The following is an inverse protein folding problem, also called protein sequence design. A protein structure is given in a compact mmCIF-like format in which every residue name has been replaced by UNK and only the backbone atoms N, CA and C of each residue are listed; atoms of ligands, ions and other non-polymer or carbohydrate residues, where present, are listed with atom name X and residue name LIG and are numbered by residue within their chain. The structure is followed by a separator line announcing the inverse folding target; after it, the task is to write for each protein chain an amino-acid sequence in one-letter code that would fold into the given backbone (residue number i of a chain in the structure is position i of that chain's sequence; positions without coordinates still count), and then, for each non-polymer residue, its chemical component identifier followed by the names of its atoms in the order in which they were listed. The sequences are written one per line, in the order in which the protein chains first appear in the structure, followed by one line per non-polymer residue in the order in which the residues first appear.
data_IF_195444839821
#
_entry.id   IF_195444839821
#
_cell.length_a   1.000
_cell.length_b   1.000
_cell.length_c   1.000
_cell.angle_alpha   90.00
_cell.angle_beta   90.00
_cell.angle_gamma   90.00
#
_symmetry.space_group_name_H-M   'P 1'
#
loop_
_entity.id
_entity.type
_entity.pdbx_description
1 polymer ?
#
# COMPACT_ATOMS: atom_id res chain seq x y z
N UNK A 1 71.63 23.81 -18.10
CA UNK A 1 70.20 23.91 -17.88
C UNK A 1 68.99 22.39 -17.63
N UNK A 2 69.27 22.23 -16.33
CA UNK A 2 68.57 20.96 -16.32
C UNK A 2 67.11 21.20 -16.21
N UNK A 3 66.24 20.66 -16.86
CA UNK A 3 64.51 20.30 -17.06
C UNK A 3 64.12 19.81 -15.30
N UNK A 4 63.14 20.50 -14.80
CA UNK A 4 62.37 20.10 -13.31
C UNK A 4 61.73 19.05 -14.00
N UNK A 5 61.69 17.79 -13.64
CA UNK A 5 60.07 17.17 -13.36
C UNK A 5 59.27 17.53 -12.39
N UNK A 6 58.32 17.58 -12.85
CA UNK A 6 56.65 18.48 -12.73
C UNK A 6 56.70 16.69 -11.71
N UNK A 7 55.99 16.33 -10.87
CA UNK A 7 55.24 15.51 -10.06
C UNK A 7 53.82 16.08 -10.36
N UNK A 8 52.94 15.50 -11.19
CA UNK A 8 51.76 15.45 -10.78
C UNK A 8 51.30 14.65 -9.75
N UNK A 9 50.24 14.65 -8.83
CA UNK A 9 49.70 14.25 -7.53
C UNK A 9 48.94 13.94 -8.37
N UNK A 10 48.51 12.68 -8.33
CA UNK A 10 47.04 12.18 -9.10
C UNK A 10 46.43 12.13 -7.88
N UNK A 11 45.26 12.80 -7.34
CA UNK A 11 44.21 12.92 -6.05
C UNK A 11 43.64 11.35 -7.09
N UNK A 12 43.41 10.49 -6.15
CA UNK A 12 42.56 9.11 -5.88
C UNK A 12 41.40 9.69 -5.15
N UNK A 13 39.96 9.79 -6.35
CA UNK A 13 38.84 10.14 -5.81
C UNK A 13 38.26 8.68 -5.38
N UNK A 14 38.26 8.35 -3.91
CA UNK A 14 37.94 7.36 -3.56
C UNK A 14 36.33 7.23 -4.33
N UNK A 15 35.35 6.53 -4.89
CA UNK A 15 34.12 6.23 -4.78
C UNK A 15 33.70 6.09 -3.40
N UNK A 16 31.92 6.43 -3.13
CA UNK A 16 31.90 6.12 -2.02
C UNK A 16 31.48 4.72 -2.25
N UNK A 17 31.90 3.63 -1.33
CA UNK A 17 31.61 2.33 -1.52
C UNK A 17 30.03 2.56 -1.18
N UNK A 18 29.10 1.89 -2.19
CA UNK A 18 27.44 1.26 -2.04
C UNK A 18 27.68 0.63 -0.77
N UNK A 19 27.16 0.63 0.37
CA UNK A 19 26.48 0.01 1.25
C UNK A 19 26.00 -0.93 1.31
N UNK A 20 26.80 -2.44 1.23
CA UNK A 20 26.52 -3.50 0.95
C UNK A 20 24.61 -4.03 1.91
N UNK A 21 23.97 -4.31 1.34
CA UNK A 21 22.88 -5.06 1.93
C UNK A 21 23.29 -5.99 2.86
N UNK A 22 22.57 -6.21 3.99
CA UNK A 22 22.80 -7.43 5.38
C UNK A 22 21.86 -7.78 5.34
N UNK A 23 22.05 -9.29 4.75
CA UNK A 23 21.05 -10.28 4.70
C UNK A 23 21.19 -10.73 6.42
N UNK A 24 19.74 -10.04 6.95
CA UNK A 24 19.01 -10.76 8.06
C UNK A 24 18.88 -12.09 8.52
N UNK A 25 17.68 -12.37 7.05
CA UNK A 25 16.51 -14.06 7.06
C UNK A 25 16.25 -13.76 5.84
N UNK A 26 16.12 -15.52 5.78
CA UNK A 26 15.79 -15.79 4.46
C UNK A 26 15.11 -17.04 4.58
N UNK A 27 13.72 -17.28 3.98
CA UNK A 27 12.85 -18.33 4.47
C UNK A 27 12.27 -18.22 3.33
N UNK A 28 11.57 -19.94 3.02
CA UNK A 28 10.58 -19.69 1.83
C UNK A 28 9.03 -20.66 2.33
N UNK A 29 8.15 -19.84 2.25
CA UNK A 29 6.77 -19.96 2.33
C UNK A 29 6.14 -20.78 1.45
N UNK A 30 4.82 -21.42 1.77
CA UNK A 30 4.16 -21.86 0.66
C UNK A 30 3.87 -20.86 -0.41
N UNK A 31 4.05 -19.80 -0.51
CA UNK A 31 3.48 -18.79 -1.17
C UNK A 31 4.50 -18.00 -1.87
N UNK A 32 5.76 -17.72 -1.21
CA UNK A 32 6.80 -17.30 -1.74
C UNK A 32 8.16 -17.29 -0.76
N UNK A 33 9.33 -16.79 -1.72
CA UNK A 33 10.51 -16.67 -1.20
C UNK A 33 10.91 -15.25 -0.37
N UNK A 34 11.11 -15.17 1.07
CA UNK A 34 10.80 -14.16 2.07
C UNK A 34 12.89 -13.94 2.38
N UNK A 35 12.78 -12.73 2.15
CA UNK A 35 14.37 -12.38 2.46
C UNK A 35 13.92 -10.93 2.99
N UNK A 36 14.63 -10.76 4.42
CA UNK A 36 14.71 -10.05 5.23
C UNK A 36 16.23 -9.31 5.45
N UNK A 37 16.19 -7.83 5.25
CA UNK A 37 17.93 -7.21 4.73
C UNK A 37 17.80 -5.85 5.39
N UNK A 38 18.66 -5.27 5.78
CA UNK A 38 19.35 -4.09 6.06
C UNK A 38 20.14 -3.19 4.65
N UNK A 39 19.37 -2.26 4.48
CA UNK A 39 20.25 -1.71 3.73
C UNK A 39 20.01 -0.02 4.09
N UNK A 40 21.50 0.56 4.64
CA UNK A 40 21.92 1.73 4.72
C UNK A 40 20.80 1.79 5.95
N UNK A 41 20.05 3.04 6.07
CA UNK A 41 18.89 3.65 7.45
C UNK A 41 17.63 1.90 7.15
N UNK A 42 17.61 1.63 6.38
CA UNK A 42 16.11 0.95 6.00
C UNK A 42 16.70 -0.40 6.18
N UNK A 43 15.31 -1.15 6.86
CA UNK A 43 15.07 -2.71 7.28
C UNK A 43 13.80 -3.17 6.23
N UNK A 44 13.94 -3.93 5.43
CA UNK A 44 13.49 -3.79 3.93
C UNK A 44 13.13 -5.68 4.11
N UNK A 45 11.88 -6.36 3.28
CA UNK A 45 11.45 -7.13 3.13
C UNK A 45 11.17 -7.34 1.37
N UNK A 46 11.69 -7.86 1.10
CA UNK A 46 11.37 -8.65 -0.19
C UNK A 46 11.14 -10.05 -0.67
N UNK A 47 10.28 -10.59 -1.88
CA UNK A 47 9.39 -11.57 -2.05
C UNK A 47 10.41 -12.21 -2.95
N UNK A 48 11.47 -12.07 -3.66
CA UNK A 48 11.87 -12.67 -4.76
C UNK A 48 13.91 -11.98 -4.42
N UNK A 49 14.73 -12.93 -5.18
CA UNK A 49 15.98 -12.41 -5.18
C UNK A 49 16.25 -11.54 -5.92
N UNK A 50 15.48 -10.51 -6.68
CA UNK A 50 16.20 -9.56 -7.18
C UNK A 50 16.11 -8.35 -5.56
N UNK A 51 17.89 -7.84 -6.09
CA UNK A 51 17.47 -6.53 -4.82
C UNK A 51 16.46 -5.28 -5.24
N UNK A 52 16.21 -5.21 -6.52
CA UNK A 52 15.25 -4.03 -6.61
C UNK A 52 13.76 -4.13 -6.10
N UNK A 53 13.50 -4.93 -5.85
CA UNK A 53 11.72 -5.91 -5.94
C UNK A 53 11.44 -5.27 -4.20
N UNK A 54 11.88 -4.55 -3.34
CA UNK A 54 10.93 -4.05 -2.19
C UNK A 54 9.75 -4.27 -1.81
N UNK A 55 9.79 -4.64 -0.99
CA UNK A 55 8.14 -5.31 -0.87
C UNK A 55 7.48 -4.39 0.38
N UNK A 56 8.25 -4.18 1.32
CA UNK A 56 8.41 -3.28 2.63
C UNK A 56 9.66 -2.90 3.32
N UNK A 57 9.38 -1.91 3.34
CA UNK A 57 11.00 -1.51 4.40
C UNK A 57 10.05 0.02 5.41
N UNK A 58 10.65 -0.44 6.32
CA UNK A 58 10.73 0.58 7.65
C UNK A 58 12.25 1.16 7.78
N UNK A 59 12.12 2.31 8.22
CA UNK A 59 13.18 2.94 9.13
C UNK A 59 13.56 2.77 10.24
N UNK A 60 14.73 2.18 10.15
CA UNK A 60 15.31 1.81 11.61
C UNK A 60 15.39 2.76 12.49
N UNK A 61 15.56 3.74 12.37
CA UNK A 61 15.92 4.88 13.46
C UNK A 61 14.32 5.73 13.75
N UNK A 62 13.29 5.70 12.66
CA UNK A 62 12.25 6.47 12.75
C UNK A 62 10.79 4.89 12.21
N UNK A 63 10.96 3.95 13.00
CA UNK A 63 10.40 3.14 12.66
C UNK A 63 8.67 3.24 12.34
N UNK A 64 8.27 4.69 12.74
CA UNK A 64 6.45 5.60 12.56
C UNK A 64 6.45 5.76 10.87
N UNK A 65 7.79 6.11 10.41
CA UNK A 65 7.85 7.11 9.41
C UNK A 65 7.59 6.11 8.14
N UNK A 66 6.37 6.43 7.32
CA UNK A 66 6.42 5.59 6.19
C UNK A 66 7.54 5.69 5.02
N UNK A 67 7.98 4.96 5.02
CA UNK A 67 8.91 4.89 4.05
C UNK A 67 8.41 4.88 2.48
N UNK A 68 7.27 4.44 1.98
CA UNK A 68 6.51 4.09 0.17
C UNK A 68 5.33 5.24 0.02
N UNK A 69 5.58 5.86 -0.52
CA UNK A 69 5.07 7.59 -1.07
C UNK A 69 3.55 6.78 -1.00
N UNK A 70 3.19 5.55 -1.62
CA UNK A 70 1.68 5.00 -1.50
C UNK A 70 1.08 4.60 -0.48
N UNK A 71 2.09 4.06 0.98
CA UNK A 71 1.63 3.94 2.10
C UNK A 71 0.88 5.62 2.68
N UNK A 72 1.36 6.84 2.40
CA UNK A 72 0.95 8.18 2.56
C UNK A 72 -0.20 8.63 1.58
N UNK A 73 -0.31 8.20 0.91
CA UNK A 73 -1.24 8.51 -0.19
C UNK A 73 -2.39 7.82 0.18
N UNK A 74 -2.49 5.97 0.71
CA UNK A 74 -3.19 5.69 1.00
C UNK A 74 -4.05 6.31 2.67
N UNK A 75 -3.47 7.03 3.32
CA UNK A 75 -3.48 7.92 4.88
C UNK A 75 -4.90 9.00 4.09
N UNK A 76 -4.81 9.55 3.15
CA UNK A 76 -5.68 10.23 2.51
C UNK A 76 -6.90 9.90 2.26
N UNK A 77 -7.11 8.79 2.72
CA UNK A 77 -8.51 8.08 2.74
C UNK A 77 -9.66 8.57 4.52
N UNK A 78 -8.01 9.04 5.29
CA UNK A 78 -9.24 9.83 6.49
C UNK A 78 -9.48 11.08 6.08
N UNK A 79 -9.18 11.79 4.80
CA UNK A 79 -9.72 12.95 4.91
C UNK A 79 -11.10 12.73 3.89
N UNK A 80 -11.92 11.32 3.58
CA UNK A 80 -12.98 11.86 2.93
C UNK A 80 -14.33 11.18 3.83
N UNK A 81 -14.22 11.13 5.43
CA UNK A 81 -15.13 10.95 6.17
C UNK A 81 -14.61 11.47 7.70
N UNK A 82 -15.88 11.04 8.34
CA UNK A 82 -15.31 11.32 9.99
C UNK A 82 -14.04 10.29 10.20
N UNK A 83 -13.59 10.55 11.42
CA UNK A 83 -12.75 9.08 12.01
C UNK A 83 -13.32 8.05 12.28
N UNK A 84 -12.64 6.89 11.61
CA UNK A 84 -13.46 5.14 11.26
C UNK A 84 -13.21 4.85 12.57
N UNK A 85 -14.08 4.29 12.92
CA UNK A 85 -14.18 3.21 14.09
C UNK A 85 -13.98 2.14 13.77
N UNK A 86 -13.84 1.77 12.74
CA UNK A 86 -13.60 -0.06 12.21
C UNK A 86 -12.70 -0.21 10.60
N UNK A 87 -11.61 -0.74 11.15
CA UNK A 87 -10.75 -0.57 9.95
C UNK A 87 -10.78 -1.96 9.27
N UNK A 88 -10.83 -2.18 8.04
CA UNK A 88 -10.10 -3.63 7.51
C UNK A 88 -8.62 -3.04 6.14
N UNK A 89 -8.26 -3.93 6.71
CA UNK A 89 -6.60 -3.98 5.85
C UNK A 89 -6.18 -5.19 5.63
N UNK A 90 -6.51 -5.58 3.54
CA UNK A 90 -5.92 -6.67 3.23
C UNK A 90 -5.07 -6.76 2.74
N UNK A 91 -3.81 -7.24 3.02
CA UNK A 91 -2.39 -7.25 2.94
C UNK A 91 -1.66 -6.46 4.05
N UNK A 92 -1.29 -7.56 4.91
CA UNK A 92 -0.21 -6.94 5.98
C UNK A 92 1.59 -6.13 5.87
N UNK A 93 2.23 -7.06 5.08
CA UNK A 93 3.75 -6.91 5.00
C UNK A 93 4.55 -6.66 6.12
N UNK A 94 5.26 -5.56 6.09
CA UNK A 94 5.90 -5.13 7.74
C UNK A 94 5.25 -5.04 8.50
N UNK A 95 3.74 -4.61 8.40
CA UNK A 95 2.62 -3.83 9.62
C UNK A 95 2.85 -2.63 9.85
N UNK A 96 3.37 -1.62 8.54
CA UNK A 96 3.66 -0.29 8.77
C UNK A 96 2.38 0.24 8.31
N UNK A 97 1.80 0.45 7.41
CA UNK A 97 0.16 0.58 7.49
C UNK A 97 -0.80 -0.02 8.59
N UNK A 98 -0.60 -1.15 9.25
CA UNK A 98 -1.54 -1.01 10.25
C UNK A 98 -0.94 -0.09 11.61
N UNK A 99 0.37 -0.49 11.90
CA UNK A 99 1.09 -0.23 12.88
C UNK A 99 0.83 2.47 12.76
N UNK A 100 0.28 2.48 11.45
CA UNK A 100 -0.04 4.21 11.36
C UNK A 100 -0.98 3.95 11.50
N UNK A 101 -1.99 3.16 11.04
CA UNK A 101 -3.38 3.42 11.50
C UNK A 101 -3.69 3.16 13.36
N UNK A 102 -3.36 2.10 13.81
CA UNK A 102 -3.74 1.89 14.96
C UNK A 102 -2.72 3.15 15.80
N UNK A 103 -1.78 3.87 15.50
CA UNK A 103 -1.40 5.25 15.92
C UNK A 103 -2.05 6.24 15.72
N UNK A 104 -2.45 6.58 14.99
CA UNK A 104 -3.80 7.39 14.06
C UNK A 104 -4.96 7.61 14.40
N UNK A 105 -5.41 6.23 15.07
CA UNK A 105 -6.84 5.77 15.46
C UNK A 105 -6.95 4.89 16.61
N UNK A 106 -6.66 5.14 17.84
CA UNK A 106 -6.17 4.91 19.01
C UNK A 106 -7.47 3.80 19.72
N UNK A 107 -8.72 4.46 18.63
CA UNK A 107 -10.08 3.80 19.38
C UNK A 107 -10.55 2.60 18.67
N UNK A 108 -9.92 2.89 17.23
CA UNK A 108 -10.70 2.34 16.29
C UNK A 108 -10.60 0.24 16.69
N UNK A 109 -11.19 -0.62 15.94
CA UNK A 109 -10.77 -2.01 15.39
C UNK A 109 -10.30 -1.86 14.23
N UNK A 110 -9.52 -2.74 14.49
CA UNK A 110 -8.60 -3.20 12.69
C UNK A 110 -8.35 -4.87 12.87
N UNK A 111 -9.18 -4.92 11.78
CA UNK A 111 -8.69 -6.23 11.24
C UNK A 111 -7.60 -6.45 10.23
N UNK A 112 -6.85 -6.77 10.37
CA UNK A 112 -5.72 -6.98 9.44
C UNK A 112 -5.81 -8.34 8.71
N UNK A 113 -5.73 -8.82 7.47
CA UNK A 113 -5.28 -10.06 6.86
C UNK A 113 -4.14 -9.98 5.94
N UNK A 114 -3.34 -11.35 6.14
CA UNK A 114 -2.62 -11.88 5.42
C UNK A 114 -2.53 -13.53 5.34
N UNK A 115 -2.27 -13.19 3.99
CA UNK A 115 -2.82 -15.24 3.07
C UNK A 115 -1.08 -15.72 3.77
N UNK A 116 -0.11 -15.19 3.57
CA UNK A 116 1.05 -15.78 4.27
C UNK A 116 1.62 -15.64 5.89
N UNK A 117 1.25 -16.87 6.98
CA UNK A 117 1.57 -16.62 8.23
C UNK A 117 2.72 -16.39 8.52
N UNK A 118 3.93 -16.64 7.16
CA UNK A 118 5.11 -16.55 7.25
C UNK A 118 5.42 -14.84 7.04
N UNK A 119 4.88 -13.89 6.38
CA UNK A 119 5.06 -12.93 6.39
C UNK A 119 4.48 -11.80 7.78
N UNK A 120 3.85 -13.01 8.27
CA UNK A 120 2.99 -12.06 9.64
C UNK A 120 4.39 -12.60 10.86
N UNK A 121 5.02 -13.78 10.90
CA UNK A 121 5.84 -13.98 11.87
C UNK A 121 6.97 -13.14 11.49
N UNK A 122 7.48 -12.89 9.93
CA UNK A 122 8.43 -11.96 9.56
C UNK A 122 8.21 -10.65 10.21
N UNK A 123 7.36 -10.29 10.20
CA UNK A 123 7.14 -8.97 10.27
C UNK A 123 6.91 -8.27 12.27
N UNK A 124 6.16 -9.66 12.97
CA UNK A 124 6.68 -9.47 14.41
C UNK A 124 8.65 -9.74 14.77
N UNK A 125 9.05 -10.27 13.71
CA UNK A 125 10.25 -10.55 14.52
C UNK A 125 11.06 -9.79 14.00
N UNK A 126 11.34 -9.17 12.87
CA UNK A 126 11.94 -7.99 12.37
C UNK A 126 12.03 -6.58 11.85
N UNK A 127 10.35 -6.55 11.96
CA UNK A 127 9.66 -5.06 11.91
C UNK A 127 8.54 -4.35 13.51
N UNK A 128 9.16 -4.84 14.14
CA UNK A 128 8.19 -4.50 15.45
C UNK A 128 6.67 -5.02 15.43
N UNK A 129 6.27 -5.63 14.40
CA UNK A 129 4.76 -5.53 14.37
C UNK A 129 4.47 -6.30 15.91
N UNK A 130 4.27 -5.31 17.09
CA UNK A 130 3.65 -5.73 17.91
C UNK A 130 1.66 -5.31 18.01
N UNK A 131 1.03 -5.78 17.16
CA UNK A 131 -0.46 -5.27 17.40
C UNK A 131 -0.81 -5.01 19.06
N UNK A 132 -1.84 -3.87 19.27
CA UNK A 132 -2.61 -3.67 20.59
C UNK A 132 -3.93 -4.97 20.50
N UNK A 133 -4.45 -4.69 21.29
CA UNK A 133 -5.66 -5.59 21.76
C UNK A 133 -6.81 -4.68 20.86
N UNK A 134 -7.00 -4.19 19.81
CA UNK A 134 -7.62 -3.79 19.65
C UNK A 134 -7.65 -4.00 17.73
N UNK A 135 -6.18 -4.35 17.32
CA UNK A 135 -6.40 -5.33 16.08
C UNK A 135 -5.82 -6.66 15.87
N UNK A 136 -6.69 -7.40 15.13
CA UNK A 136 -6.96 -9.01 15.02
C UNK A 136 -5.95 -9.14 13.80
N UNK A 137 -5.55 -10.08 13.58
CA UNK A 137 -4.69 -10.52 12.25
C UNK A 137 -5.32 -11.72 12.12
N UNK A 138 -5.43 -11.71 10.62
CA UNK A 138 -6.14 -12.83 9.80
C UNK A 138 -5.40 -13.54 9.33
N UNK A 139 -4.78 -15.21 9.23
CA UNK A 139 -3.91 -15.15 8.55
C UNK A 139 -5.08 -16.20 7.80
N UNK A 140 -5.29 -15.47 6.44
CA UNK A 140 -6.39 -16.09 5.46
C UNK A 140 -6.37 -15.19 4.19
N UNK A 141 -6.69 -15.66 3.10
CA UNK A 141 -7.11 -15.01 1.95
C UNK A 141 -8.19 -13.74 1.89
N UNK A 142 -7.62 -13.16 1.45
CA UNK A 142 -8.23 -11.31 1.53
C UNK A 142 -10.04 -11.71 1.16
N UNK A 143 -10.31 -12.14 -0.38
CA UNK A 143 -11.75 -12.40 -0.43
C UNK A 143 -12.35 -13.24 0.29
N UNK A 144 -11.44 -14.31 0.58
CA UNK A 144 -12.23 -15.25 1.59
C UNK A 144 -12.49 -14.64 2.65
N UNK A 145 -12.05 -13.20 3.78
CA UNK A 145 -12.01 -12.91 4.87
C UNK A 145 -13.62 -12.01 4.39
N UNK A 146 -13.24 -11.00 3.02
CA UNK A 146 -14.35 -10.25 2.61
C UNK A 146 -15.59 -11.13 2.92
N UNK A 147 -15.92 -11.84 2.23
CA UNK A 147 -16.67 -13.45 2.00
C UNK A 147 -17.65 -13.71 3.44
N UNK A 148 -16.59 -13.49 4.30
CA UNK A 148 -17.17 -14.61 5.59
C UNK A 148 -17.80 -12.83 6.92
N UNK A 149 -16.69 -11.72 6.45
CA UNK A 149 -17.22 -10.59 7.39
C UNK A 149 -18.72 -9.91 6.53
N UNK A 150 -18.63 -10.58 5.76
CA UNK A 150 -20.55 -10.18 4.72
C UNK A 150 -21.44 -10.22 5.12
N UNK A 151 -21.09 -11.93 6.59
CA UNK A 151 -22.16 -12.52 7.22
C UNK A 151 -22.52 -11.66 8.76
N UNK A 152 -21.43 -10.79 9.07
CA UNK A 152 -21.68 -9.74 9.96
C UNK A 152 -22.30 -8.84 9.88
N UNK A 153 -23.31 -8.04 11.12
CA UNK A 153 -23.82 -7.16 10.95
C UNK A 153 -22.74 -5.74 11.38
N UNK A 154 -21.50 -5.88 11.40
CA UNK A 154 -20.86 -5.06 11.60
C UNK A 154 -19.82 -4.63 10.77
N UNK A 155 -19.85 -3.49 10.03
CA UNK A 155 -19.70 -2.97 8.86
C UNK A 155 -18.16 -2.08 9.42
N UNK A 156 -17.38 -1.83 7.95
CA UNK A 156 -16.11 -1.64 8.13
C UNK A 156 -16.59 -0.03 8.05
N UNK A 157 -16.15 1.12 8.29
CA UNK A 157 -15.76 2.61 7.73
C UNK A 157 -14.69 3.26 7.12
N UNK A 158 -13.73 2.45 6.67
CA UNK A 158 -12.51 1.83 6.07
C UNK A 158 -12.14 1.08 5.44
N UNK A 159 -11.83 0.44 4.31
CA UNK A 159 -11.26 -0.66 3.74
C UNK A 159 -10.25 -0.15 3.12
N UNK A 160 -8.56 -0.61 3.38
CA UNK A 160 -7.40 -0.79 2.90
C UNK A 160 -6.96 -1.94 1.62
N UNK A 161 -7.09 -1.90 0.96
CA UNK A 161 -6.66 -3.04 -0.05
C UNK A 161 -4.81 -2.58 -0.77
N UNK A 162 -4.29 -3.56 0.23
CA UNK A 162 -2.88 -3.19 0.15
C UNK A 162 -2.17 -4.65 -0.13
N UNK A 163 -2.88 -5.72 -0.76
CA UNK A 163 -2.76 -7.25 -1.36
C UNK A 163 -1.75 -7.80 -2.33
N UNK A 164 -0.50 -7.22 -2.29
CA UNK A 164 0.31 -7.60 -3.92
C UNK A 164 1.39 -8.00 -3.34
N UNK A 165 1.95 -8.50 -4.30
CA UNK A 165 3.56 -8.86 -4.67
C UNK A 165 4.20 -7.63 -5.68
N UNK A 166 5.73 -7.34 -5.58
CA UNK A 166 5.76 -6.10 -6.84
C UNK A 166 5.99 -6.39 -7.98
N UNK A 167 4.69 -7.58 -8.52
CA UNK A 167 4.68 -7.69 -10.12
C UNK A 167 3.07 -7.86 -10.37
N UNK A 168 2.33 -8.44 -9.51
CA UNK A 168 1.12 -8.70 -9.63
C UNK A 168 0.37 -8.12 -8.77
N UNK A 169 -1.32 -8.09 -9.00
CA UNK A 169 -2.10 -7.75 -7.98
C UNK A 169 -3.17 -9.47 -8.24
N UNK A 170 -3.30 -10.51 -7.39
CA UNK A 170 -3.96 -11.56 -7.47
C UNK A 170 -5.03 -11.27 -8.46
N UNK A 171 -5.91 -12.50 -8.99
CA UNK A 171 -6.77 -11.87 -10.40
C UNK A 171 -8.18 -11.39 -9.96
N UNK A 172 -8.31 -12.28 -8.45
CA UNK A 172 -9.74 -12.79 -7.82
C UNK A 172 -9.96 -11.38 -6.92
N UNK A 173 -8.79 -10.62 -6.68
CA UNK A 173 -8.88 -9.39 -6.18
C UNK A 173 -9.37 -7.99 -6.87
N UNK A 174 -8.86 -8.14 -8.06
CA UNK A 174 -8.99 -7.39 -8.82
C UNK A 174 -10.61 -7.24 -9.86
N UNK A 175 -11.77 -7.83 -9.26
CA UNK A 175 -12.73 -7.91 -10.04
C UNK A 175 -13.69 -7.07 -9.83
N UNK A 176 -14.36 -6.82 -10.43
CA UNK A 176 -15.85 -6.16 -9.92
C UNK A 176 -16.95 -7.02 -8.87
N UNK A 177 -16.31 -8.27 -9.13
CA UNK A 177 -17.66 -9.26 -8.01
C UNK A 177 -16.82 -9.24 -6.49
N UNK A 178 -15.63 -8.80 -7.07
CA UNK A 178 -14.62 -8.91 -5.72
C UNK A 178 -14.96 -7.57 -4.74
N UNK A 179 -14.40 -6.41 -5.87
CA UNK A 179 -15.11 -5.31 -5.63
C UNK A 179 -16.42 -4.64 -4.90
N UNK A 180 -17.49 -5.61 -5.53
CA UNK A 180 -19.21 -5.71 -5.26
C UNK A 180 -18.96 -5.99 -3.60
N UNK A 181 -18.17 -7.31 -3.76
CA UNK A 181 -17.96 -8.20 -2.19
C UNK A 181 -17.70 -7.05 -0.88
N UNK A 182 -16.23 -6.62 -1.61
CA UNK A 182 -15.68 -5.17 -0.64
C UNK A 182 -16.68 -4.14 -0.40
N UNK A 183 -17.29 -3.69 -0.87
CA UNK A 183 -18.22 -2.51 -1.06
C UNK A 183 -19.51 -2.85 0.10
N UNK A 184 -20.28 -4.31 -0.20
CA UNK A 184 -20.90 -5.32 0.81
C UNK A 184 -20.48 -4.96 2.39
N UNK A 185 -19.43 -5.47 2.40
CA UNK A 185 -19.01 -4.98 4.07
C UNK A 185 -18.53 -3.52 4.27
N UNK A 186 -18.40 -2.61 3.64
CA UNK A 186 -18.60 -1.04 3.85
C UNK A 186 -19.57 -0.76 5.02
N UNK A 187 -19.62 0.28 5.45
CA UNK A 187 -20.34 1.22 6.14
C UNK A 187 -21.69 2.21 5.31
N UNK A 188 -22.40 2.98 5.10
CA UNK A 188 -22.95 3.82 4.49
C UNK A 188 -21.81 5.01 4.38
N UNK A 189 -21.62 5.51 3.54
CA UNK A 189 -20.23 6.41 3.32
C UNK A 189 -18.75 5.96 3.97
N UNK A 190 -19.09 4.56 3.56
CA UNK A 190 -17.24 4.17 4.25
C UNK A 190 -16.17 4.25 3.45
N UNK A 191 -14.75 4.75 3.58
CA UNK A 191 -14.21 4.65 2.51
C UNK A 191 -13.30 3.63 2.21
N UNK A 192 -12.99 3.40 1.01
CA UNK A 192 -12.30 2.53 0.47
C UNK A 192 -10.93 3.39 -0.15
N UNK A 193 -9.36 2.64 0.12
CA UNK A 193 -8.19 2.76 -0.11
C UNK A 193 -7.90 1.51 -0.75
N UNK A 194 -7.17 1.97 -2.32
CA UNK A 194 -6.28 1.10 -2.96
C UNK A 194 -5.07 1.04 -3.60
N UNK A 195 -4.01 0.26 -3.12
CA UNK A 195 -2.83 0.51 -3.72
C UNK A 195 -3.02 -0.40 -4.96
N UNK A 196 -2.67 0.03 -6.33
CA UNK A 196 -2.62 -0.54 -7.24
C UNK A 196 -1.11 -0.18 -8.04
N UNK A 197 -1.06 -0.26 -9.66
CA UNK A 197 -0.09 0.35 -10.37
C UNK A 197 -0.02 1.12 -11.24
N UNK A 198 0.39 2.23 -11.45
CA UNK A 198 0.47 3.25 -12.26
C UNK A 198 0.85 2.62 -13.77
N UNK A 199 1.77 1.98 -13.50
CA UNK A 199 2.43 1.32 -14.81
C UNK A 199 1.67 -0.42 -15.67
N UNK A 200 0.62 -0.59 -14.81
CA UNK A 200 -0.36 -1.70 -15.06
C UNK A 200 -0.50 -1.72 -16.42
N UNK A 201 -0.10 -3.12 -17.28
CA UNK A 201 -1.24 -3.33 -18.46
C UNK A 201 -2.40 -3.13 -18.22
N UNK A 202 -3.01 -3.43 -17.48
CA UNK A 202 -4.40 -3.28 -16.43
C UNK A 202 -4.73 -2.04 -15.80
N UNK A 203 -4.34 -0.80 -16.27
CA UNK A 203 -4.90 0.22 -15.67
C UNK A 203 -5.71 0.46 -16.05
N UNK A 204 -6.27 0.99 -17.46
CA UNK A 204 -7.18 1.05 -18.13
C UNK A 204 -9.09 0.01 -17.35
N UNK A 205 -8.15 -1.12 -17.59
CA UNK A 205 -9.20 -2.35 -17.30
C UNK A 205 -9.72 -1.88 -15.14
N UNK A 206 -8.24 -2.01 -14.58
CA UNK A 206 -8.65 -1.37 -13.33
C UNK A 206 -9.67 -0.58 -12.75
N UNK A 207 -9.07 0.84 -13.69
CA UNK A 207 -10.01 2.18 -13.73
C UNK A 207 -11.30 2.14 -14.09
N UNK A 208 -11.91 0.94 -14.70
CA UNK A 208 -13.00 0.96 -15.52
C UNK A 208 -14.08 0.15 -14.36
N UNK A 209 -13.30 -0.74 -13.60
CA UNK A 209 -13.34 -1.73 -12.46
C UNK A 209 -13.97 -1.11 -11.73
N UNK A 210 -13.11 -0.40 -11.07
CA UNK A 210 -13.60 0.86 -9.79
C UNK A 210 -14.57 1.63 -10.04
N UNK A 211 -14.54 2.63 -11.08
CA UNK A 211 -15.60 3.60 -11.54
C UNK A 211 -17.03 2.47 -11.95
N UNK A 212 -16.86 1.37 -12.07
CA UNK A 212 -18.70 0.54 -12.41
C UNK A 212 -19.36 0.43 -11.27
N UNK A 213 -18.27 0.02 -10.07
CA UNK A 213 -18.51 0.23 -8.29
C UNK A 213 -18.95 0.85 -7.87
N UNK A 214 -17.91 1.75 -7.51
CA UNK A 214 -17.85 3.15 -6.70
C UNK A 214 -18.01 4.36 -7.30
N UNK A 215 -18.37 4.78 -8.81
CA UNK A 215 -18.18 5.41 -9.56
C UNK A 215 -16.91 6.80 -9.64
N UNK A 216 -17.22 7.99 -9.13
CA UNK A 216 -16.04 8.46 -9.52
C UNK A 216 -15.30 8.51 -8.19
N UNK A 217 -13.82 8.65 -8.46
CA UNK A 217 -12.54 8.48 -7.10
C UNK A 217 -11.69 9.10 -7.27
N UNK A 218 -10.79 9.60 -6.04
CA UNK A 218 -9.50 10.11 -6.31
C UNK A 218 -8.30 8.99 -6.81
N UNK A 219 -7.76 9.44 -7.77
CA UNK A 219 -6.56 8.85 -8.29
C UNK A 219 -5.41 9.13 -8.31
N UNK A 220 -4.22 8.86 -7.52
CA UNK A 220 -3.61 9.71 -6.94
C UNK A 220 -2.19 8.61 -7.79
N UNK A 221 -1.75 9.53 -8.60
CA UNK A 221 -0.56 8.77 -9.40
C UNK A 221 1.12 9.19 -9.13
N UNK A 222 1.68 8.40 -8.91
CA UNK A 222 3.26 8.54 -8.62
C UNK A 222 3.82 7.44 -8.96
N UNK A 223 5.12 6.60 -8.41
CA UNK A 223 4.99 5.48 -8.86
C UNK A 223 4.43 4.17 -9.05
N UNK A 224 3.67 4.23 -7.62
CA UNK A 224 2.24 3.39 -7.10
C UNK A 224 0.97 4.38 -7.48
N UNK A 225 -0.24 3.59 -7.77
CA UNK A 225 -1.46 4.59 -8.04
C UNK A 225 -2.30 4.05 -6.42
N UNK A 226 -2.99 5.13 -5.84
CA UNK A 226 -3.97 4.82 -4.96
C UNK A 226 -5.05 5.37 -5.76
N UNK A 227 -6.04 4.62 -5.36
CA UNK A 227 -7.35 4.96 -5.51
C UNK A 227 -8.14 5.07 -4.15
N UNK A 228 -8.67 6.42 -4.23
CA UNK A 228 -9.63 6.44 -2.87
C UNK A 228 -11.13 6.71 -3.09
N UNK A 229 -12.08 6.05 -2.90
CA UNK A 229 -12.98 6.05 -3.47
C UNK A 229 -13.90 6.40 -1.91
N UNK A 230 -15.62 6.34 -2.12
CA UNK A 230 -16.46 6.25 -1.16
C UNK A 230 -17.57 5.47 -1.74
N UNK A 231 -18.28 4.89 -0.52
CA UNK A 231 -19.59 4.63 -0.67
C UNK A 231 -20.41 5.80 -0.33
N UNK A 232 -21.43 6.20 -1.84
CA UNK A 232 -22.43 6.96 -1.98
C UNK A 232 -21.59 8.40 -2.48
N UNK A 233 -20.63 8.07 -3.16
CA UNK A 233 -19.72 9.23 -3.33
C UNK A 233 -18.50 9.83 -2.50
N UNK A 234 -17.65 11.45 -3.46
CA UNK A 234 -17.07 11.43 -2.57
C UNK A 234 -17.47 12.96 -2.08
N UNK A 235 -17.14 13.30 -0.80
CA UNK A 235 -17.60 14.89 -0.69
C UNK A 235 -17.26 15.62 -1.37
N UNK A 236 -17.33 17.04 -1.38
CA UNK A 236 -17.02 18.20 -2.03
C UNK A 236 -15.15 18.50 -1.55
N UNK A 237 -14.43 19.57 -2.36
CA UNK A 237 -13.04 19.31 -2.26
C UNK A 237 -12.79 19.65 -0.46
N UNK A 238 -13.50 21.10 -0.31
CA UNK A 238 -13.66 22.24 0.73
C UNK A 238 -14.04 21.24 1.48
N UNK A 239 -14.76 20.02 1.98
CA UNK A 239 -14.84 19.14 2.68
C UNK A 239 -13.85 18.37 3.46
N UNK A 240 -13.09 17.82 2.03
CA UNK A 240 -11.80 16.72 1.62
C UNK A 240 -10.30 17.99 2.95
N UNK A 241 -10.29 19.39 2.55
CA UNK A 241 -9.60 20.31 2.95
C UNK A 241 -9.70 20.25 4.17
N UNK A 242 -10.53 20.77 4.84
CA UNK A 242 -11.35 21.25 6.25
C UNK A 242 -10.96 19.57 7.37
N UNK A 243 -11.05 18.28 6.54
CA UNK A 243 -11.03 17.12 6.98
C UNK A 243 -9.20 16.71 7.18
N UNK A 244 -9.24 17.45 6.23
CA UNK A 244 -6.99 17.24 6.46
C UNK A 244 -6.38 18.05 7.26
N UNK A 245 -7.34 18.99 7.72
CA UNK A 245 -6.24 20.11 9.34
C UNK A 245 -6.55 19.17 9.96
N UNK A 246 -7.49 17.85 10.59
CA UNK A 246 -7.59 17.54 12.03
C UNK A 246 -6.37 16.79 11.65
N UNK A 247 -6.45 16.05 10.50
CA UNK A 247 -5.14 15.17 10.78
C UNK A 247 -3.70 15.62 10.45
N UNK A 248 -3.51 16.73 10.75
CA UNK A 248 -2.03 17.39 10.47
C UNK A 248 -1.07 17.28 11.75
N UNK A 249 -1.15 17.02 12.76
CA UNK A 249 -0.46 16.48 14.21
C UNK A 249 -0.34 15.09 13.99
N UNK A 250 -1.55 14.44 13.76
CA UNK A 250 -1.56 13.42 13.97
C UNK A 250 -0.34 12.40 12.68
N UNK A 251 -0.38 12.95 11.56
CA UNK A 251 0.72 12.84 10.45
C UNK A 251 1.61 13.07 10.45
N UNK A 252 2.29 14.13 11.37
CA UNK A 252 3.82 14.49 10.79
C UNK A 252 4.76 13.27 11.62
N UNK A 253 4.69 12.16 12.49
CA UNK A 253 5.47 11.11 12.71
C UNK A 253 5.22 10.30 11.83
N UNK A 254 4.48 10.52 10.84
CA UNK A 254 4.03 9.35 9.97
C UNK A 254 5.35 9.61 8.68
N UNK A 255 5.31 11.18 8.16
CA UNK A 255 5.57 11.65 7.70
C UNK A 255 4.50 11.94 6.22
N UNK A 256 3.45 12.25 6.76
CA UNK A 256 2.36 12.51 6.16
C UNK A 256 2.17 14.31 5.76
N UNK A 257 2.64 14.78 4.83
CA UNK A 257 2.24 16.22 4.82
C UNK A 257 0.70 16.79 3.94
N UNK A 258 0.17 17.34 4.65
CA UNK A 258 -1.17 17.31 3.96
C UNK A 258 -1.48 18.17 2.65
N UNK A 259 -0.09 19.20 2.78
CA UNK A 259 -0.60 20.02 1.02
C UNK A 259 -0.48 19.37 0.16
N UNK A 260 0.77 18.16 0.32
CA UNK A 260 1.11 17.45 -0.11
C UNK A 260 0.40 16.50 -1.26
N UNK A 261 -0.07 15.67 0.33
CA UNK A 261 -1.33 15.23 0.01
C UNK A 261 -2.69 15.27 -1.22
N UNK A 262 -2.87 16.55 -0.31
CA UNK A 262 -4.41 17.02 -1.17
C UNK A 262 -3.93 17.40 -2.64
N UNK A 263 -2.57 18.10 -3.21
CA UNK A 263 -2.31 18.07 -4.41
C UNK A 263 -2.04 17.10 -5.31
N UNK A 264 -2.27 15.62 -4.60
CA UNK A 264 -2.43 14.43 -5.41
C UNK A 264 -3.74 14.20 -5.60
N UNK A 265 -4.59 14.89 -5.28
CA UNK A 265 -6.39 14.03 -5.51
C UNK A 265 -6.59 14.68 -6.71
N UNK A 266 -6.74 13.64 -7.58
CA UNK A 266 -7.50 14.40 -8.83
C UNK A 266 -8.61 13.15 -9.46
N UNK A 267 -9.62 13.46 -9.83
CA UNK A 267 -10.62 12.61 -10.02
C UNK A 267 -10.59 12.75 -11.64
N UNK A 268 -10.32 13.23 -12.43
CA UNK A 268 -10.28 13.09 -14.25
C UNK A 268 -9.88 11.57 -14.40
N UNK A 269 -10.91 11.39 -15.31
CA UNK A 269 -10.51 10.30 -15.81
C UNK A 269 -10.12 10.38 -16.87
N UNK A 270 -8.78 9.08 -16.99
CA UNK A 270 -7.94 8.84 -17.92
C UNK A 270 -8.06 7.76 -18.91
N UNK A 271 -9.09 7.03 -19.02
CA UNK A 271 -9.03 5.83 -19.52
C UNK A 271 -10.20 5.81 -20.58
N UNK A 272 -10.17 5.07 -21.38
CA UNK A 272 -11.26 4.58 -22.47
C UNK A 272 -12.42 4.55 -21.78
N UNK A 273 -13.96 5.55 -22.12
CA UNK A 273 -15.00 4.95 -21.92
C UNK A 273 -15.32 3.65 -22.06
N UNK A 274 -14.48 3.10 -22.74
CA UNK A 274 -15.64 1.66 -23.16
C UNK A 274 -14.48 0.16 -22.88
N UNK A 275 -13.50 1.44 -21.68
CA UNK A 275 -12.18 0.19 -21.40
C UNK A 275 -12.98 -1.48 -20.69
N UNK A 276 -12.53 -2.70 -20.69
CA UNK A 276 -13.39 -3.58 -20.14
C UNK A 276 -13.49 -3.80 -19.16
N UNK A 277 -14.43 -3.42 -18.17
CA UNK A 277 -14.46 -4.38 -16.39
C UNK A 277 -14.05 -5.37 -16.25
N UNK A 278 -13.12 -5.58 -15.51
CA UNK A 278 -12.62 -6.78 -14.84
C UNK A 278 -13.39 -7.77 -14.16
N UNK A 279 -13.44 -8.87 -14.14
CA UNK A 279 -14.61 -10.04 -14.38
C UNK A 279 -13.78 -11.35 -13.34
N UNK A 280 -14.68 -12.32 -12.81
CA UNK A 280 -14.46 -13.37 -12.13
C UNK A 280 -13.95 -14.23 -13.16
N UNK A 281 -15.24 -13.91 -14.58
CA UNK A 281 -14.72 -14.58 -15.59
C UNK A 281 -13.80 -14.09 -16.72
N UNK A 282 -13.22 -12.90 -16.61
CA UNK A 282 -12.40 -12.25 -17.19
C UNK A 282 -11.25 -11.13 -16.66
N UNK A 283 -10.21 -11.70 -15.84
CA UNK A 283 -9.05 -10.96 -15.22
C UNK A 283 -8.06 -11.32 -15.57
N UNK A 284 -7.62 -10.75 -17.03
CA UNK A 284 -5.97 -11.49 -17.31
C UNK A 284 -4.89 -10.92 -16.89
N UNK A 285 -4.66 -10.77 -15.48
CA UNK A 285 -3.35 -10.01 -15.08
C UNK A 285 -2.51 -10.42 -15.47
N UNK A 286 -2.38 -12.53 -15.03
CA UNK A 286 -0.92 -12.97 -15.15
C UNK A 286 -0.86 -13.20 -16.58
N UNK A 287 -1.78 -12.69 -17.86
CA UNK A 287 -0.93 -12.52 -19.24
C UNK A 287 -0.62 -11.39 -19.35
N UNK A 288 -1.44 -10.29 -19.10
CA UNK A 288 -0.88 -8.73 -19.56
C UNK A 288 0.02 -8.24 -18.31
N UNK A 289 0.30 -9.16 -17.77
CA UNK A 289 1.83 -8.18 -16.48
C UNK A 289 2.77 -9.18 -17.11
N UNK A 290 2.83 -10.56 -17.24
CA UNK A 290 4.01 -11.47 -17.47
C UNK A 290 4.59 -10.36 -18.36
N UNK A 291 6.43 -10.39 -18.34
CA UNK A 291 7.39 -9.77 -18.92
C UNK A 291 7.08 -11.01 -20.20
N UNK A 292 7.17 -10.27 -21.54
CA UNK A 292 7.61 -10.82 -22.75
C UNK A 292 9.22 -11.46 -22.38
N UNK A 293 9.24 -12.93 -22.57
CA UNK A 293 10.44 -13.64 -22.58
C UNK A 293 11.68 -12.89 -23.50
#
# INVERSE_FOLDING_TARGET
MRPGRRLALAALLAAPAAAAETILHTERSLYRQIVVYDDDELRCMRFTRQPTARQSCQMREEPRRLVFEYLRMMMGALYLGPAPGRVLVVGLGGGSLVGALETVLPQAHIDAVEVDPAVVRVARTYFGFAPGPRVAVHEVDGRVFVKRAARSDAPYDLVMLDAYDHEYIPEHLLTREFLEEVKRVMAPGGVLAANTFSSSRLYEHESATYAAVFGTFYNLKRRNRVILARAGGLPPLDVVQRNAEQWVAAFKPLGVEAPWLLAQLDTTRDWPADARVLTDRYSPSNLLNAERP
#
